data_IF_324217914758
#
_entry.id   IF_324217914758
#
_cell.length_a   1.000
_cell.length_b   1.000
_cell.length_c   1.000
_cell.angle_alpha   90.00
_cell.angle_beta   90.00
_cell.angle_gamma   90.00
#
_symmetry.space_group_name_H-M   'P 1'
#
loop_
_entity.id
_entity.type
_entity.pdbx_description
1 polymer ?
#
# COMPACT_ATOMS: atom_id res chain seq x y z
N UNK A 1 -49.18 37.41 -10.73
CA UNK A 1 -47.79 36.97 -10.78
C UNK A 1 -47.80 35.23 -10.45
N UNK A 2 -46.97 34.79 -11.66
CA UNK A 2 -47.13 33.06 -11.85
C UNK A 2 -46.55 32.41 -10.76
N UNK A 3 -47.02 31.60 -9.89
CA UNK A 3 -46.37 30.96 -9.14
C UNK A 3 -44.89 30.27 -9.47
N UNK A 4 -43.98 30.05 -9.23
CA UNK A 4 -43.22 29.08 -10.03
C UNK A 4 -43.20 27.48 -9.95
N UNK A 5 -43.06 27.07 -11.27
CA UNK A 5 -42.61 25.36 -10.84
C UNK A 5 -42.36 24.83 -9.81
N UNK A 6 -42.91 24.16 -9.24
CA UNK A 6 -42.14 22.96 -8.17
C UNK A 6 -41.01 22.19 -8.96
N UNK A 7 -39.80 22.52 -8.00
CA UNK A 7 -38.61 21.67 -8.20
C UNK A 7 -38.93 19.98 -8.57
N UNK A 8 -38.02 19.55 -10.04
CA UNK A 8 -38.12 18.19 -10.17
C UNK A 8 -37.12 16.83 -8.78
N UNK A 9 -38.24 16.12 -8.65
CA UNK A 9 -38.32 15.04 -7.49
C UNK A 9 -36.25 14.67 -7.84
N UNK A 10 -35.77 14.36 -6.31
CA UNK A 10 -34.79 14.03 -6.51
C UNK A 10 -34.62 12.73 -7.38
N UNK A 11 -33.18 12.41 -7.36
CA UNK A 11 -33.01 11.15 -8.35
C UNK A 11 -33.48 10.17 -7.51
N UNK A 12 -34.07 8.97 -7.90
CA UNK A 12 -34.47 7.78 -6.90
C UNK A 12 -32.91 6.85 -6.85
N UNK A 13 -32.61 7.09 -5.60
CA UNK A 13 -31.46 6.17 -5.14
C UNK A 13 -31.61 4.83 -6.17
N UNK A 14 -30.41 4.52 -6.85
CA UNK A 14 -29.92 3.32 -7.70
C UNK A 14 -30.26 2.50 -6.41
N UNK A 15 -30.64 1.08 -6.57
CA UNK A 15 -30.31 -0.25 -5.89
C UNK A 15 -28.99 -0.50 -6.17
N UNK A 16 -28.18 -1.08 -4.97
CA UNK A 16 -26.46 -1.23 -4.39
C UNK A 16 -26.35 -2.43 -5.30
N UNK A 17 -25.49 -2.45 -6.09
CA UNK A 17 -24.93 -3.76 -6.86
C UNK A 17 -24.87 -4.79 -6.27
N UNK A 18 -25.56 -6.25 -7.19
CA UNK A 18 -25.54 -7.49 -6.96
C UNK A 18 -24.23 -7.85 -6.19
N UNK A 19 -24.54 -8.96 -5.15
CA UNK A 19 -23.40 -10.01 -4.23
C UNK A 19 -23.53 -10.79 -4.91
N UNK A 20 -22.59 -11.55 -5.63
CA UNK A 20 -21.82 -12.80 -6.35
C UNK A 20 -21.33 -13.45 -5.55
N UNK A 21 -21.55 -15.23 -4.95
CA UNK A 21 -20.83 -15.43 -4.47
C UNK A 21 -19.62 -16.37 -5.86
N UNK A 22 -18.64 -16.42 -5.22
CA UNK A 22 -17.72 -16.69 -6.27
C UNK A 22 -17.27 -18.64 -5.81
N UNK A 23 -16.58 -19.17 -6.48
CA UNK A 23 -15.80 -20.61 -6.48
C UNK A 23 -14.11 -20.13 -5.91
N UNK A 24 -14.04 -18.81 -5.66
CA UNK A 24 -12.71 -19.09 -5.33
C UNK A 24 -12.24 -17.60 -4.37
N UNK A 25 -11.49 -17.45 -4.58
CA UNK A 25 -10.78 -15.72 -4.29
C UNK A 25 -10.57 -15.30 -5.66
N UNK A 26 -10.62 -14.27 -5.43
CA UNK A 26 -10.48 -13.17 -6.73
C UNK A 26 -9.79 -11.94 -6.10
N UNK A 27 -8.63 -11.28 -6.96
CA UNK A 27 -8.07 -9.84 -6.97
C UNK A 27 -8.27 -8.81 -7.88
N UNK A 28 -8.02 -7.96 -7.67
CA UNK A 28 -8.41 -6.81 -8.11
C UNK A 28 -7.33 -5.64 -8.21
N UNK A 29 -7.43 -4.84 -9.48
CA UNK A 29 -6.12 -4.03 -9.81
C UNK A 29 -6.74 -2.73 -9.92
N UNK A 30 -6.53 -1.84 -9.47
CA UNK A 30 -6.73 -0.06 -9.58
C UNK A 30 -5.76 0.31 -9.95
N UNK A 31 -6.07 1.36 -10.56
CA UNK A 31 -5.16 2.21 -11.37
C UNK A 31 -5.43 3.75 -11.16
N UNK A 32 -5.04 4.49 -10.87
CA UNK A 32 -5.44 5.94 -10.85
C UNK A 32 -4.94 6.53 -12.03
N UNK A 33 -5.82 7.70 -12.49
CA UNK A 33 -5.59 8.60 -14.01
C UNK A 33 -6.08 9.62 -13.42
N UNK A 34 -5.43 10.59 -14.28
CA UNK A 34 -5.65 12.32 -14.29
C UNK A 34 -7.51 12.65 -14.24
N UNK A 35 -8.53 12.54 -13.36
CA UNK A 35 -9.89 12.51 -12.93
C UNK A 35 -10.01 10.77 -12.75
N UNK A 36 -9.49 10.05 -12.00
CA UNK A 36 -10.40 9.20 -11.49
C UNK A 36 -9.37 7.70 -11.39
N UNK A 37 -10.52 6.76 -11.27
CA UNK A 37 -9.66 5.16 -11.14
C UNK A 37 -10.29 3.96 -11.74
N UNK A 38 -9.41 3.61 -12.63
CA UNK A 38 -9.70 2.33 -12.92
C UNK A 38 -10.18 1.26 -12.03
N UNK A 39 -10.87 0.57 -11.97
CA UNK A 39 -10.67 -1.20 -11.66
C UNK A 39 -11.06 -2.11 -12.38
N UNK A 40 -9.76 -3.31 -12.62
CA UNK A 40 -9.63 -4.27 -13.00
C UNK A 40 -9.37 -5.68 -12.62
N UNK A 41 -10.36 -6.94 -13.29
CA UNK A 41 -10.55 -7.78 -12.49
C UNK A 41 -8.80 -8.53 -12.95
N UNK A 42 -8.11 -9.15 -11.73
CA UNK A 42 -6.65 -9.27 -12.28
C UNK A 42 -6.71 -10.62 -12.88
N UNK A 43 -7.40 -11.73 -12.72
CA UNK A 43 -7.31 -12.52 -13.96
C UNK A 43 -6.82 -12.35 -14.90
N UNK A 44 -8.35 -12.01 -16.32
CA UNK A 44 -8.13 -11.72 -17.68
C UNK A 44 -8.31 -10.70 -17.63
N UNK A 45 -7.66 -9.45 -16.50
CA UNK A 45 -7.59 -8.29 -17.16
C UNK A 45 -9.00 -7.07 -18.09
N UNK A 46 -10.00 -7.66 -17.37
CA UNK A 46 -11.28 -7.28 -17.68
C UNK A 46 -11.46 -5.90 -17.00
N UNK A 47 -11.82 -4.58 -17.96
CA UNK A 47 -11.99 -3.19 -16.84
C UNK A 47 -13.67 -3.41 -16.38
N UNK A 48 -13.39 -3.25 -15.28
CA UNK A 48 -15.17 -3.75 -14.23
C UNK A 48 -15.56 -2.42 -13.85
N UNK A 49 -14.62 -1.23 -13.73
CA UNK A 49 -15.22 -0.44 -13.72
C UNK A 49 -14.01 1.15 -14.08
N UNK A 50 -14.79 2.29 -14.18
CA UNK A 50 -14.26 3.71 -14.21
C UNK A 50 -15.00 4.42 -13.47
N UNK A 51 -14.11 5.39 -12.66
CA UNK A 51 -14.23 5.63 -11.33
C UNK A 51 -14.06 7.24 -11.32
N UNK A 52 -15.06 8.23 -11.60
CA UNK A 52 -14.35 9.64 -11.66
C UNK A 52 -14.31 9.90 -10.12
N UNK A 53 -12.98 10.78 -10.23
CA UNK A 53 -12.59 11.11 -8.82
C UNK A 53 -11.31 12.31 -9.79
N UNK A 54 -12.02 14.01 -9.18
CA UNK A 54 -10.44 14.77 -9.67
C UNK A 54 -9.68 14.64 -8.34
N UNK A 55 -8.43 14.94 -8.98
CA UNK A 55 -7.59 15.51 -8.84
C UNK A 55 -6.07 14.15 -8.62
N UNK A 56 -5.16 14.84 -8.03
CA UNK A 56 -4.04 13.85 -7.90
C UNK A 56 -4.00 12.79 -6.96
N UNK A 57 -4.27 11.63 -7.43
CA UNK A 57 -5.35 10.66 -6.28
C UNK A 57 -3.97 9.77 -6.12
N UNK A 58 -3.91 9.14 -5.00
CA UNK A 58 -2.91 8.24 -4.46
C UNK A 58 -3.78 7.11 -4.05
N UNK A 59 -2.96 5.48 -4.24
CA UNK A 59 -3.42 4.63 -3.62
C UNK A 59 -2.86 3.83 -2.24
N UNK A 60 -3.28 3.49 -1.25
CA UNK A 60 -3.01 3.07 0.08
C UNK A 60 -3.64 1.77 -0.01
N UNK A 61 -3.47 0.50 1.15
CA UNK A 61 -3.97 -0.48 1.39
C UNK A 61 -5.32 0.14 2.65
N UNK A 62 -6.12 -0.42 2.36
CA UNK A 62 -6.93 0.33 3.53
C UNK A 62 -7.19 -1.01 4.35
N UNK A 63 -6.69 -2.48 4.36
CA UNK A 63 -6.27 -3.00 5.67
C UNK A 63 -6.62 -4.30 5.60
N UNK A 64 -8.27 -4.44 4.66
CA UNK A 64 -9.06 -5.46 5.02
C UNK A 64 -8.89 -6.53 3.96
N UNK A 65 -7.97 -6.18 2.70
CA UNK A 65 -8.26 -6.97 1.51
C UNK A 65 -9.85 -6.88 1.00
N UNK A 66 -9.89 -5.84 0.81
CA UNK A 66 -11.46 -5.45 0.25
C UNK A 66 -11.18 -3.96 -0.37
N UNK A 67 -10.75 -3.47 0.54
CA UNK A 67 -10.98 -1.97 0.11
C UNK A 67 -9.60 -1.40 0.25
N UNK A 68 -9.35 -0.21 -0.54
CA UNK A 68 -8.14 0.93 -1.14
C UNK A 68 -8.47 1.81 -0.63
N UNK A 69 -7.70 2.75 -0.13
CA UNK A 69 -7.56 4.23 0.15
C UNK A 69 -7.29 5.32 -0.75
N UNK A 70 -8.37 5.53 -1.25
CA UNK A 70 -7.87 6.78 -2.54
C UNK A 70 -7.95 8.30 -1.89
N UNK A 71 -6.77 8.61 -1.74
CA UNK A 71 -6.48 10.25 -0.71
C UNK A 71 -5.80 11.13 -2.28
N UNK A 72 -6.54 12.53 -2.06
CA UNK A 72 -7.27 13.43 -3.04
C UNK A 72 -6.31 14.62 -2.62
N UNK A 73 -5.20 14.55 -1.71
CA UNK A 73 -4.54 15.83 -0.69
C UNK A 73 -5.43 16.34 0.32
N UNK A 74 -7.10 16.20 0.58
CA UNK A 74 -7.77 16.72 1.34
C UNK A 74 -8.81 15.49 2.31
N UNK A 75 -8.84 14.46 1.89
CA UNK A 75 -9.65 12.87 2.22
C UNK A 75 -8.65 11.75 1.81
N UNK A 76 -9.16 10.85 2.40
CA UNK A 76 -8.72 9.62 2.75
C UNK A 76 -10.27 8.36 2.22
N UNK A 77 -10.63 8.67 0.88
CA UNK A 77 -11.96 8.30 0.20
C UNK A 77 -11.69 6.39 0.26
N UNK A 78 -12.68 5.74 0.96
CA UNK A 78 -12.57 3.92 0.48
C UNK A 78 -13.21 3.56 -0.67
N UNK A 79 -12.23 3.11 -1.62
CA UNK A 79 -12.51 2.47 -2.58
C UNK A 79 -12.65 1.00 -2.29
N UNK A 80 -13.92 0.49 -2.38
CA UNK A 80 -14.63 -0.69 -2.68
C UNK A 80 -14.36 -1.55 -3.89
N UNK A 81 -13.09 -2.44 -3.87
CA UNK A 81 -12.74 -3.20 -5.12
C UNK A 81 -13.76 -4.00 -5.51
N UNK A 82 -14.19 -4.49 -5.08
CA UNK A 82 -15.89 -5.21 -5.05
C UNK A 82 -15.40 -6.96 -4.72
N UNK A 83 -14.11 -7.41 -3.91
CA UNK A 83 -13.73 -8.13 -3.10
C UNK A 83 -14.07 -8.94 -2.36
N UNK A 84 -14.38 -9.51 -1.39
CA UNK A 84 -13.83 -10.16 -0.07
C UNK A 84 -13.87 -11.58 -0.07
N UNK A 85 -13.51 -12.07 1.04
CA UNK A 85 -13.84 -13.41 1.69
C UNK A 85 -14.68 -13.47 3.24
N UNK A 86 -15.38 -14.18 3.62
CA UNK A 86 -15.68 -13.99 4.98
C UNK A 86 -15.56 -15.76 5.47
N UNK A 87 -14.86 -16.47 6.33
CA UNK A 87 -14.45 -17.75 6.83
C UNK A 87 -15.42 -18.19 7.31
N UNK A 88 -15.63 -19.57 7.12
CA UNK A 88 -16.73 -20.20 7.53
C UNK A 88 -16.01 -21.82 8.11
N UNK A 89 -15.96 -22.03 9.02
CA UNK A 89 -15.27 -23.30 9.67
C UNK A 89 -13.84 -23.12 9.23
N UNK A 90 -13.96 -24.64 8.60
CA UNK A 90 -12.43 -24.80 7.68
C UNK A 90 -11.85 -24.17 6.31
N UNK A 91 -12.90 -23.57 5.75
CA UNK A 91 -13.03 -23.05 4.43
C UNK A 91 -13.80 -21.56 4.70
N UNK A 92 -13.57 -20.96 3.29
CA UNK A 92 -13.87 -19.22 3.05
C UNK A 92 -14.73 -19.24 1.87
N UNK A 93 -16.07 -18.46 2.34
CA UNK A 93 -17.05 -18.03 1.16
C UNK A 93 -16.28 -16.83 0.77
N UNK A 94 -16.64 -16.71 -0.86
CA UNK A 94 -16.06 -15.96 -1.52
C UNK A 94 -17.05 -14.56 -2.26
N UNK A 95 -16.86 -13.34 -1.91
CA UNK A 95 -18.00 -12.92 -2.90
C UNK A 95 -17.43 -11.96 -4.09
N UNK A 96 -18.43 -11.44 -4.88
CA UNK A 96 -17.75 -10.41 -5.74
C UNK A 96 -18.82 -9.63 -5.55
N UNK A 97 -19.12 -8.27 -6.04
CA UNK A 97 -19.88 -7.13 -6.42
C UNK A 97 -19.21 -5.82 -7.22
N UNK A 98 -19.47 -5.11 -7.98
CA UNK A 98 -19.12 -4.11 -8.63
C UNK A 98 -18.09 -2.84 -7.97
N UNK A 99 -17.53 -2.81 -8.09
CA UNK A 99 -16.37 -2.08 -7.52
C UNK A 99 -16.86 -0.43 -7.53
N UNK A 100 -17.07 0.24 -6.58
CA UNK A 100 -17.51 1.68 -6.31
C UNK A 100 -17.15 2.60 -4.86
N UNK A 101 -16.94 3.77 -5.52
CA UNK A 101 -16.19 4.63 -4.20
C UNK A 101 -17.04 4.86 -3.57
N UNK A 102 -17.18 4.67 -2.00
CA UNK A 102 -17.77 4.92 -0.85
C UNK A 102 -18.24 6.17 -0.63
N UNK A 103 -19.30 6.30 0.34
CA UNK A 103 -19.22 7.38 1.07
C UNK A 103 -18.23 8.32 2.01
N UNK A 104 -17.83 6.86 2.38
CA UNK A 104 -17.11 6.88 4.20
C UNK A 104 -15.70 7.42 3.43
N UNK A 105 -15.34 8.41 3.91
CA UNK A 105 -14.06 9.29 4.11
C UNK A 105 -13.86 10.17 5.56
N UNK A 106 -12.45 10.11 5.85
CA UNK A 106 -11.72 10.35 6.65
C UNK A 106 -10.86 11.88 6.09
N UNK A 107 -11.49 12.86 6.55
CA UNK A 107 -11.24 14.29 6.04
C UNK A 107 -9.29 14.66 6.58
N UNK A 108 -8.52 14.98 6.06
CA UNK A 108 -7.05 15.76 5.82
C UNK A 108 -6.89 16.49 5.90
N UNK A 109 -5.99 17.17 6.25
CA UNK A 109 -5.24 18.57 6.08
C UNK A 109 -3.60 17.85 5.17
N UNK A 110 -3.44 18.18 4.09
CA UNK A 110 -2.55 17.07 3.20
C UNK A 110 -2.27 15.46 3.58
N UNK A 111 -2.90 14.59 2.89
CA UNK A 111 -2.93 13.66 3.33
C UNK A 111 -1.40 13.23 2.99
N UNK A 112 -1.05 12.11 4.06
CA UNK A 112 0.43 11.69 3.79
C UNK A 112 -0.10 10.04 3.81
N UNK A 113 0.91 9.15 4.85
CA UNK A 113 1.28 7.68 4.44
C UNK A 113 -0.06 7.65 5.59
N UNK A 114 -0.21 5.78 4.62
CA UNK A 114 -1.58 5.15 5.09
C UNK A 114 -0.75 3.74 5.46
N UNK A 115 -0.41 3.05 6.72
CA UNK A 115 0.09 1.88 7.16
C UNK A 115 -0.53 1.30 7.63
N UNK A 116 -0.49 -0.35 7.22
CA UNK A 116 -1.56 -1.06 8.27
C UNK A 116 -0.08 -2.09 8.74
N UNK A 117 -0.50 -2.06 10.07
CA UNK A 117 0.06 -3.07 10.75
C UNK A 117 -0.67 -3.20 12.15
N UNK A 118 -0.03 -4.63 12.64
CA UNK A 118 -1.04 -5.42 14.22
C UNK A 118 -2.44 -4.98 14.12
N UNK A 119 -3.00 -5.10 12.91
CA UNK A 119 -4.80 -4.97 12.96
C UNK A 119 -5.41 -3.81 12.71
N UNK A 120 -4.22 -3.01 13.03
CA UNK A 120 -4.75 -1.54 12.87
C UNK A 120 -4.37 -1.08 11.17
N UNK A 121 -4.71 0.23 11.32
CA UNK A 121 -4.53 0.90 9.40
C UNK A 121 -4.47 2.47 10.44
N UNK A 122 -3.21 3.24 10.29
CA UNK A 122 -3.09 4.89 10.75
C UNK A 122 -2.67 5.50 9.52
N UNK A 123 -3.40 6.46 9.26
CA UNK A 123 -3.66 7.66 8.43
C UNK A 123 -3.18 8.83 8.37
N UNK A 124 -2.34 9.00 8.11
CA UNK A 124 -1.46 10.17 8.68
C UNK A 124 -1.81 11.66 7.98
N UNK A 125 -1.86 12.61 8.59
CA UNK A 125 -2.06 14.21 8.16
C UNK A 125 -0.95 15.08 7.91
N UNK A 126 -0.09 15.29 7.02
CA UNK A 126 0.89 16.31 7.32
C UNK A 126 0.48 17.54 7.76
N UNK A 127 -0.31 17.77 7.03
CA UNK A 127 -0.51 19.31 8.22
C UNK A 127 -0.89 19.73 8.86
N UNK A 128 -1.62 18.64 9.67
CA UNK A 128 -1.72 18.91 10.79
C UNK A 128 -0.93 17.93 11.76
N UNK A 129 0.18 17.02 11.54
CA UNK A 129 1.12 16.01 12.32
C UNK A 129 0.60 15.45 13.27
N UNK A 130 -0.86 15.18 12.82
CA UNK A 130 -1.83 13.32 13.25
C UNK A 130 -1.80 13.20 12.95
N UNK A 131 -2.32 11.79 13.12
CA UNK A 131 -3.36 10.47 12.43
C UNK A 131 -4.34 9.79 13.04
N UNK A 132 -4.95 9.30 11.69
CA UNK A 132 -6.41 8.47 12.52
C UNK A 132 -5.92 7.13 12.33
N UNK A 133 -6.28 6.35 13.30
CA UNK A 133 -6.43 5.00 13.54
C UNK A 133 -7.93 4.36 13.68
N UNK A 134 -7.50 3.52 12.56
CA UNK A 134 -9.01 2.34 12.68
C UNK A 134 -8.78 0.62 12.42
N UNK A 135 -9.79 0.73 12.76
CA UNK A 135 -9.79 -0.65 12.91
C UNK A 135 -10.19 -1.36 11.32
N UNK A 136 -9.27 -1.91 10.31
CA UNK A 136 -9.78 -2.34 8.82
C UNK A 136 -11.17 -3.48 8.93
N UNK A 137 -11.06 -4.22 10.15
CA UNK A 137 -12.49 -5.18 9.79
C UNK A 137 -13.35 -4.85 9.67
N UNK A 138 -14.03 -2.89 10.96
CA UNK A 138 -15.45 -2.38 10.68
C UNK A 138 -15.71 -1.97 9.18
N UNK A 139 -15.14 -1.81 8.06
CA UNK A 139 -14.79 -1.22 7.15
C UNK A 139 -15.94 -2.24 5.95
N UNK A 140 -16.07 -3.54 6.28
CA UNK A 140 -17.35 -3.99 6.07
C UNK A 140 -18.44 -4.68 7.05
N UNK A 141 -19.64 -4.44 6.59
CA UNK A 141 -20.24 -4.69 7.81
C UNK A 141 -21.91 -5.10 6.66
N UNK A 142 -22.66 -6.12 6.61
CA UNK A 142 -23.39 -6.84 6.32
C UNK A 142 -23.15 -7.10 5.06
N UNK A 143 -21.87 -7.48 4.47
CA UNK A 143 -21.48 -7.74 3.17
C UNK A 143 -21.18 -6.16 2.20
N UNK A 144 -21.50 -4.96 2.94
CA UNK A 144 -21.08 -4.17 2.27
C UNK A 144 -20.03 -3.13 3.42
N UNK A 145 -19.61 -1.89 2.19
CA UNK A 145 -18.53 -1.29 2.92
C UNK A 145 -19.59 -0.41 4.44
N UNK A 146 -19.17 -0.19 4.93
CA UNK A 146 -19.60 0.51 6.68
C UNK A 146 -19.60 2.10 5.74
N UNK A 147 -20.66 2.54 6.85
CA UNK A 147 -21.49 3.92 6.25
C UNK A 147 -20.77 4.94 7.30
N UNK A 148 -20.01 4.29 8.35
CA UNK A 148 -19.39 5.32 8.91
C UNK A 148 -18.31 4.33 9.84
N UNK A 149 -16.70 5.34 10.24
CA UNK A 149 -15.96 4.07 10.69
C UNK A 149 -15.61 4.93 11.91
N UNK A 150 -15.29 4.17 13.07
CA UNK A 150 -14.77 4.73 14.46
C UNK A 150 -13.32 4.77 13.92
N UNK A 151 -12.80 6.18 14.36
CA UNK A 151 -11.49 6.25 14.44
C UNK A 151 -11.38 7.18 15.89
N UNK A 152 -9.85 6.65 15.86
CA UNK A 152 -8.72 7.66 17.31
C UNK A 152 -7.89 8.32 16.61
N UNK A 153 -7.66 9.50 17.23
CA UNK A 153 -6.69 10.80 16.43
C UNK A 153 -5.42 10.72 17.18
N UNK A 154 -4.46 10.54 17.18
CA UNK A 154 -3.40 10.54 17.63
C UNK A 154 -2.39 12.29 17.24
N UNK A 155 -2.05 12.95 17.94
CA UNK A 155 -1.49 14.04 17.77
C UNK A 155 0.02 14.00 17.67
N UNK A 156 0.69 14.52 17.05
CA UNK A 156 2.26 14.82 17.65
C UNK A 156 2.32 16.07 17.51
N UNK A 157 3.93 16.42 18.19
CA UNK A 157 3.93 18.34 18.86
C UNK A 157 3.94 19.15 17.73
N UNK A 158 4.21 18.81 16.50
CA UNK A 158 4.35 19.24 15.13
C UNK A 158 4.04 19.00 13.98
N UNK A 159 3.13 19.66 12.75
CA UNK A 159 3.00 19.06 11.76
C UNK A 159 4.47 18.87 10.76
N UNK A 160 3.95 17.94 10.07
CA UNK A 160 5.16 17.70 8.91
C UNK A 160 5.06 16.43 8.29
N UNK A 161 5.87 16.11 7.24
CA UNK A 161 5.74 14.84 6.53
C UNK A 161 5.59 13.45 7.07
N UNK A 162 5.14 12.37 7.60
CA UNK A 162 5.50 11.57 8.58
C UNK A 162 4.51 10.30 8.12
N UNK A 163 4.88 9.47 8.73
CA UNK A 163 4.10 7.92 8.32
C UNK A 163 4.05 7.81 10.48
N UNK A 164 2.96 6.45 10.39
CA UNK A 164 2.54 6.26 11.52
C UNK A 164 2.50 5.12 11.31
N UNK A 165 3.06 4.11 12.15
CA UNK A 165 2.99 2.37 11.82
C UNK A 165 2.24 1.77 13.65
N UNK A 166 1.14 1.03 13.02
CA UNK A 166 0.37 0.44 14.62
C UNK A 166 1.48 -0.33 14.93
N UNK A 167 1.77 -0.46 16.18
CA UNK A 167 2.86 -1.24 16.88
C UNK A 167 1.61 -2.18 18.19
N UNK A 168 1.72 -3.28 18.89
CA UNK A 168 1.31 -3.69 19.72
C UNK A 168 1.23 -2.56 20.76
N UNK A 169 -0.16 -2.98 21.79
CA UNK A 169 -0.40 -2.04 23.26
C UNK A 169 -0.40 -0.31 22.79
N UNK A 170 -1.20 -0.22 21.84
CA UNK A 170 -1.76 1.45 21.02
C UNK A 170 -0.76 1.52 20.60
N UNK A 171 0.66 1.45 20.90
CA UNK A 171 1.90 2.43 20.40
C UNK A 171 1.73 2.66 19.04
N UNK A 172 3.17 3.13 18.81
CA UNK A 172 2.93 3.69 17.17
C UNK A 172 4.23 4.56 17.03
N UNK A 173 5.02 3.58 16.03
CA UNK A 173 6.45 3.92 15.27
C UNK A 173 5.99 5.21 14.39
N UNK A 174 6.38 6.45 14.45
CA UNK A 174 6.02 7.36 13.57
C UNK A 174 7.53 8.06 13.24
N UNK A 175 7.93 8.86 12.41
CA UNK A 175 8.51 9.82 12.25
C UNK A 175 8.72 11.34 13.12
N UNK A 176 9.91 11.73 13.10
CA UNK A 176 10.06 12.83 13.87
C UNK A 176 10.58 14.20 13.56
N UNK A 177 9.58 15.28 13.13
CA UNK A 177 10.36 16.43 12.39
C UNK A 177 9.17 17.91 13.07
N UNK A 178 9.29 18.73 11.83
CA UNK A 178 8.73 19.65 11.78
C UNK A 178 8.46 20.18 10.35
N UNK A 179 7.94 20.95 9.74
CA UNK A 179 7.67 21.60 8.69
C UNK A 179 8.84 21.81 7.84
N UNK A 180 10.08 21.67 8.13
CA UNK A 180 11.11 22.26 7.79
C UNK A 180 12.41 20.80 7.90
N UNK A 181 12.32 20.36 8.98
CA UNK A 181 13.17 19.19 8.94
C UNK A 181 12.72 17.85 9.51
N UNK A 182 12.94 16.68 9.26
CA UNK A 182 12.90 15.93 9.90
C UNK A 182 14.27 15.37 10.63
N UNK A 183 13.74 14.62 11.53
CA UNK A 183 15.37 14.48 12.47
C UNK A 183 15.71 12.82 13.10
N UNK A 184 14.47 12.34 13.00
CA UNK A 184 14.35 10.61 13.35
C UNK A 184 13.37 10.06 13.79
N UNK A 185 12.93 9.01 14.24
CA UNK A 185 12.06 8.37 14.72
C UNK A 185 11.85 7.99 15.76
N UNK A 186 10.22 7.84 16.63
CA UNK A 186 10.16 7.36 17.39
C UNK A 186 8.85 6.64 17.92
N UNK A 187 8.60 5.98 18.70
CA UNK A 187 7.43 5.28 19.21
C UNK A 187 6.23 6.35 20.38
N UNK A 188 5.59 6.50 20.23
CA UNK A 188 4.50 7.01 20.62
C UNK A 188 3.32 6.57 21.79
N UNK A 189 2.70 6.95 22.48
CA UNK A 189 1.10 5.85 23.13
C UNK A 189 0.33 6.65 22.08
N UNK A 190 -0.79 5.89 22.76
CA UNK A 190 -1.86 6.68 22.34
C UNK A 190 -2.62 8.43 22.28
N UNK A 191 -1.91 8.63 23.20
CA UNK A 191 -1.67 10.13 23.56
C UNK A 191 -0.71 10.92 22.71
N UNK A 192 -0.33 10.13 22.01
CA UNK A 192 1.01 11.09 21.01
C UNK A 192 2.05 11.19 21.87
N UNK A 193 2.42 10.76 23.59
CA UNK A 193 3.93 10.71 24.16
C UNK A 193 4.70 9.90 23.89
N UNK A 194 5.85 10.37 24.13
CA UNK A 194 7.32 9.76 23.56
C UNK A 194 7.32 8.79 24.78
N UNK A 195 7.18 7.21 24.04
CA UNK A 195 7.74 6.15 24.93
C UNK A 195 9.46 5.90 24.38
N UNK A 196 9.93 6.08 23.66
CA UNK A 196 11.25 5.60 23.31
C UNK A 196 11.74 6.78 21.68
N UNK A 197 12.75 7.03 21.11
CA UNK A 197 13.14 7.86 20.63
C UNK A 197 14.42 7.64 19.74
N UNK A 198 14.71 7.73 18.31
CA UNK A 198 16.13 7.99 18.23
C UNK A 198 16.13 9.51 17.27
N UNK A 199 16.81 9.82 16.88
CA UNK A 199 17.40 11.32 16.51
C UNK A 199 18.28 10.89 15.73
N UNK A 200 18.42 10.24 15.23
CA UNK A 200 19.78 8.91 14.20
C UNK A 200 19.51 8.64 12.98
N UNK A 201 18.46 9.74 12.52
CA UNK A 201 17.53 9.53 11.18
C UNK A 201 17.14 11.40 10.25
N UNK A 202 18.52 12.06 9.78
CA UNK A 202 18.61 13.32 9.61
C UNK A 202 17.43 12.95 7.94
N UNK A 203 16.27 13.92 7.92
CA UNK A 203 15.37 13.81 6.60
C UNK A 203 14.99 12.39 6.61
N UNK A 204 14.40 12.00 7.39
CA UNK A 204 13.36 10.43 7.77
C UNK A 204 12.22 10.80 6.57
N UNK A 205 12.32 9.41 5.76
CA UNK A 205 11.28 9.12 5.01
C UNK A 205 11.37 7.56 4.21
N UNK A 206 10.44 7.33 4.28
CA UNK A 206 9.99 5.84 3.70
C UNK A 206 10.00 4.94 4.77
N UNK A 207 9.30 3.96 4.98
CA UNK A 207 9.39 2.42 5.71
C UNK A 207 9.09 1.53 5.20
N UNK A 208 9.42 0.35 5.68
CA UNK A 208 9.11 -1.02 5.39
C UNK A 208 9.18 -1.73 6.06
N UNK A 209 8.27 -2.86 6.59
CA UNK A 209 8.01 -3.68 7.57
C UNK A 209 8.67 -4.92 6.92
N UNK A 210 9.38 -5.73 7.94
CA UNK A 210 10.23 -7.19 7.64
C UNK A 210 9.95 -7.92 8.87
N UNK A 211 10.41 -9.51 8.57
CA UNK A 211 10.22 -10.48 9.60
C UNK A 211 10.46 -9.93 11.23
N UNK A 212 9.65 -10.65 11.81
CA UNK A 212 9.69 -10.99 13.26
C UNK A 212 9.07 -9.08 13.97
N UNK A 213 8.49 -8.62 13.09
CA UNK A 213 7.98 -7.52 13.51
C UNK A 213 9.32 -6.22 13.30
N UNK A 214 9.97 -6.08 12.46
CA UNK A 214 11.06 -5.42 12.42
C UNK A 214 10.63 -4.38 11.44
N UNK A 215 11.05 -3.31 11.33
CA UNK A 215 10.91 -2.03 10.46
C UNK A 215 11.99 -1.49 10.09
N UNK A 216 12.57 -1.03 8.55
CA UNK A 216 13.48 -0.57 8.30
C UNK A 216 12.82 1.36 7.96
N UNK A 217 13.48 2.35 8.41
CA UNK A 217 13.06 3.56 8.35
C UNK A 217 14.37 4.53 7.50
N UNK A 218 14.04 4.87 6.34
CA UNK A 218 15.29 5.91 5.53
C UNK A 218 15.40 6.83 6.12
N UNK A 219 16.90 7.21 6.02
CA UNK A 219 17.17 8.09 6.21
C UNK A 219 18.22 8.94 5.18
N UNK A 220 19.04 10.01 5.49
CA UNK A 220 19.76 10.47 4.10
C UNK A 220 20.96 10.09 4.11
N UNK A 221 21.39 9.59 5.39
CA UNK A 221 22.77 9.03 5.82
C UNK A 221 22.51 7.53 6.26
N UNK A 222 21.69 7.21 5.55
CA UNK A 222 21.80 5.69 5.90
C UNK A 222 19.78 4.89 5.74
N UNK A 223 20.47 3.90 7.08
CA UNK A 223 18.61 3.58 7.68
C UNK A 223 18.76 3.69 9.24
N UNK A 224 17.23 3.40 9.53
CA UNK A 224 17.14 2.94 11.31
C UNK A 224 16.91 1.39 11.04
N UNK A 225 16.76 0.54 11.54
CA UNK A 225 16.11 -0.76 11.85
C UNK A 225 15.65 -0.07 13.17
N UNK A 226 13.88 -0.81 13.52
CA UNK A 226 13.29 -0.77 14.42
C UNK A 226 13.15 -2.32 14.80
N UNK A 227 13.57 -2.62 15.86
CA UNK A 227 12.92 -3.95 16.15
C UNK A 227 12.96 -4.04 17.82
N UNK A 228 12.11 -4.71 18.86
CA UNK A 228 11.94 -5.31 20.09
C UNK A 228 12.26 -3.66 20.73
N UNK A 229 11.71 -2.53 20.45
CA UNK A 229 11.38 -1.21 21.43
C UNK A 229 12.62 -0.71 20.99
N UNK A 230 13.74 -1.38 20.10
CA UNK A 230 15.05 -0.56 19.90
C UNK A 230 15.54 0.05 18.60
N UNK A 231 15.93 1.46 18.68
CA UNK A 231 16.46 1.61 17.19
C UNK A 231 17.94 0.93 16.84
N UNK A 232 18.38 0.81 15.79
CA UNK A 232 19.82 0.23 15.59
C UNK A 232 20.02 0.91 13.76
N UNK A 233 21.10 2.03 14.01
CA UNK A 233 21.28 2.73 13.23
C UNK A 233 22.42 2.21 12.09
N UNK A 234 22.18 2.28 10.72
CA UNK A 234 22.88 1.20 9.76
C UNK A 234 23.36 2.69 8.69
N UNK A 235 24.50 3.52 8.92
CA UNK A 235 25.20 4.25 7.81
C UNK A 235 26.27 3.43 6.76
N UNK A 236 26.61 4.40 5.71
CA UNK A 236 27.84 3.98 4.89
C UNK A 236 28.76 4.93 5.53
N UNK A 237 29.86 4.82 5.93
CA UNK A 237 30.90 5.54 6.35
C UNK A 237 31.86 5.94 4.98
N UNK A 238 31.49 5.31 3.38
CA UNK A 238 31.92 5.83 2.01
C UNK A 238 31.24 6.51 1.59
N UNK A 239 30.08 6.85 1.77
CA UNK A 239 29.18 7.91 1.12
C UNK A 239 28.24 8.44 2.48
N UNK A 240 28.72 9.33 3.05
CA UNK A 240 27.86 10.01 4.24
C UNK A 240 26.59 10.69 3.88
N UNK A 241 26.40 10.92 2.40
CA UNK A 241 24.79 10.94 2.19
C UNK A 241 24.64 9.70 1.25
N UNK A 242 24.03 9.14 1.78
CA UNK A 242 23.33 7.89 1.24
C UNK A 242 22.21 7.13 1.51
N UNK A 243 21.20 8.07 0.66
CA UNK A 243 19.98 8.70 1.39
C UNK A 243 19.08 6.55 0.79
N UNK A 244 18.06 6.33 1.89
CA UNK A 244 17.26 5.73 1.40
C UNK A 244 15.63 6.48 1.76
N UNK A 245 15.04 6.63 0.38
CA UNK A 245 13.73 7.65 0.48
C UNK A 245 12.51 6.72 0.21
N UNK A 246 12.54 5.33 -0.23
CA UNK A 246 11.76 4.50 -0.67
C UNK A 246 12.13 3.15 -0.31
N UNK A 247 11.20 2.47 0.06
CA UNK A 247 11.70 0.65 0.74
C UNK A 247 10.61 -0.21 -0.18
N UNK A 248 10.89 -0.98 -0.48
CA UNK A 248 10.17 -2.22 -0.63
C UNK A 248 10.35 -3.33 0.53
N UNK A 249 9.33 -3.60 1.79
CA UNK A 249 9.54 -4.75 2.26
C UNK A 249 8.64 -6.14 2.43
N UNK A 250 8.55 -7.10 3.10
CA UNK A 250 7.56 -8.39 3.00
C UNK A 250 8.09 -8.93 4.77
N UNK A 251 6.55 -8.92 5.01
CA UNK A 251 6.53 -9.19 6.60
C UNK A 251 6.85 -11.02 6.80
N UNK A 252 7.23 -11.56 6.04
CA UNK A 252 8.09 -12.71 5.98
C UNK A 252 9.86 -12.63 5.83
N UNK A 253 9.93 -11.69 4.95
CA UNK A 253 11.58 -11.94 4.60
C UNK A 253 12.44 -10.66 5.76
N UNK A 254 13.72 -11.26 6.19
CA UNK A 254 14.69 -10.01 7.19
C UNK A 254 15.33 -8.80 6.10
N UNK A 255 15.26 -9.20 4.67
CA UNK A 255 15.66 -8.37 3.95
C UNK A 255 14.43 -7.39 3.10
N UNK A 256 15.11 -6.12 3.21
CA UNK A 256 14.48 -4.99 3.03
C UNK A 256 14.91 -4.42 1.31
N UNK A 257 14.42 -4.42 0.59
CA UNK A 257 14.79 -3.64 -0.78
C UNK A 257 14.56 -2.44 -0.57
N UNK A 258 15.58 -1.21 -1.08
CA UNK A 258 15.48 0.15 -0.61
C UNK A 258 16.24 0.86 -1.83
N UNK A 259 16.00 2.12 -1.94
CA UNK A 259 16.60 3.10 -3.37
C UNK A 259 17.79 3.22 -2.48
N UNK A 260 18.71 3.50 -3.22
CA UNK A 260 20.09 4.47 -3.00
C UNK A 260 20.79 5.75 -3.73
N UNK A 261 20.71 6.67 -2.96
CA UNK A 261 20.65 7.95 -3.56
C UNK A 261 21.98 8.88 -2.75
N UNK A 262 22.92 9.53 -3.94
CA UNK A 262 24.32 9.89 -3.24
C UNK A 262 24.40 11.12 -3.81
N UNK A 263 23.81 12.06 -4.68
CA UNK A 263 23.63 13.09 -4.98
C UNK A 263 22.30 14.25 -4.56
N UNK A 264 23.04 15.27 -2.75
CA UNK A 264 22.09 15.98 -2.09
C UNK A 264 21.82 17.06 -3.10
N UNK A 265 22.99 17.32 -4.31
CA UNK A 265 22.38 18.80 -4.97
C UNK A 265 21.48 18.56 -5.74
N UNK A 266 21.29 16.98 -6.50
CA UNK A 266 20.39 17.11 -7.91
C UNK A 266 19.19 17.27 -7.42
N UNK A 267 18.30 17.99 -8.64
CA UNK A 267 17.04 18.43 -8.44
C UNK A 267 15.99 16.97 -8.59
N UNK A 268 16.50 16.02 -9.25
CA UNK A 268 16.07 14.78 -9.37
C UNK A 268 17.38 13.51 -9.54
N UNK A 269 17.96 13.05 -8.29
CA UNK A 269 18.27 11.98 -9.00
C UNK A 269 17.42 10.74 -9.12
N UNK A 270 18.57 9.89 -10.24
CA UNK A 270 18.08 9.03 -10.96
C UNK A 270 19.21 8.25 -10.20
N UNK A 271 19.01 7.11 -9.56
CA UNK A 271 19.67 6.28 -8.75
C UNK A 271 20.11 5.16 -9.80
N UNK A 272 21.35 4.79 -9.75
CA UNK A 272 21.90 3.80 -10.71
C UNK A 272 22.26 2.48 -9.83
N UNK A 273 22.03 2.68 -8.16
CA UNK A 273 22.23 1.87 -7.73
C UNK A 273 20.98 1.59 -6.60
N UNK A 274 21.12 0.38 -6.15
CA UNK A 274 19.80 0.50 -4.97
C UNK A 274 20.88 -0.68 -3.78
N UNK A 275 19.94 -0.94 -2.64
CA UNK A 275 20.66 -1.33 -1.72
C UNK A 275 19.46 -2.04 -0.96
N UNK A 276 20.17 -3.48 -0.11
CA UNK A 276 19.84 -4.45 0.46
C UNK A 276 19.98 -4.73 1.98
N UNK A 277 18.51 -3.94 2.56
CA UNK A 277 19.10 -3.85 3.95
C UNK A 277 18.67 -5.19 4.81
N UNK A 278 19.97 -5.87 5.59
CA UNK A 278 19.56 -6.97 6.49
C UNK A 278 18.94 -6.66 8.08
N UNK A 279 17.55 -6.50 8.02
CA UNK A 279 17.31 -6.41 9.48
C UNK A 279 18.00 -7.11 10.44
N UNK A 280 18.18 -8.00 10.29
CA UNK A 280 18.50 -8.91 11.32
C UNK A 280 20.23 -9.03 11.80
N UNK A 281 21.05 -9.12 10.54
CA UNK A 281 22.35 -8.54 10.49
C UNK A 281 22.59 -6.33 10.77
N UNK A 282 21.27 -5.86 10.98
CA UNK A 282 21.65 -4.33 10.46
C UNK A 282 22.74 -4.06 10.25
N UNK A 283 22.69 -4.31 8.64
CA UNK A 283 23.98 -4.24 7.60
C UNK A 283 22.86 -3.62 6.30
N UNK A 284 23.44 -3.14 5.52
CA UNK A 284 22.81 -2.63 3.95
C UNK A 284 24.01 -2.55 3.25
N UNK A 285 23.86 -3.26 1.95
CA UNK A 285 24.52 -3.63 0.95
C UNK A 285 24.30 -3.15 -0.04
N UNK A 286 25.07 -2.37 -0.93
CA UNK A 286 24.68 -1.90 -2.33
C UNK A 286 24.61 -2.64 -3.22
N UNK A 287 24.59 -1.95 -4.03
CA UNK A 287 24.29 -2.77 -5.61
C UNK A 287 24.03 -1.76 -7.01
N UNK A 288 24.86 -2.33 -7.76
CA UNK A 288 24.83 -1.31 -8.86
C UNK A 288 23.92 -1.76 -10.00
N UNK A 289 23.20 -1.14 -10.62
CA UNK A 289 22.24 -1.02 -12.32
C UNK A 289 23.38 -1.27 -13.19
N UNK A 290 23.12 -1.44 -14.63
CA UNK A 290 23.91 -1.46 -15.84
C UNK A 290 24.12 0.21 -16.05
N UNK A 291 25.06 0.85 -15.87
CA UNK A 291 25.35 1.94 -16.32
C UNK A 291 23.77 2.92 -17.10
N UNK A 292 23.72 4.20 -16.45
CA UNK A 292 22.52 4.79 -17.64
C UNK A 292 21.35 4.30 -16.89
N UNK A 293 21.02 3.47 -16.28
CA UNK A 293 19.81 2.25 -15.94
C UNK A 293 19.24 2.56 -14.58
N UNK A 294 18.54 3.09 -14.61
CA UNK A 294 17.53 3.83 -13.13
C UNK A 294 16.27 3.33 -12.95
N UNK A 295 15.57 3.55 -11.94
CA UNK A 295 14.47 3.73 -11.57
C UNK A 295 14.18 4.64 -10.46
N UNK A 296 12.46 4.11 -9.78
CA UNK A 296 11.67 5.17 -9.39
C UNK A 296 11.21 4.81 -8.37
N UNK A 297 10.81 5.99 -7.59
CA UNK A 297 10.19 5.09 -6.18
C UNK A 297 8.75 4.32 -6.18
N UNK A 298 7.73 4.60 -7.44
CA UNK A 298 6.86 3.37 -7.90
C UNK A 298 7.51 2.27 -8.17
N UNK A 299 8.77 1.74 -8.37
CA UNK A 299 9.60 0.80 -9.39
C UNK A 299 10.12 -0.70 -8.29
N UNK A 300 9.67 -0.09 -6.78
CA UNK A 300 10.34 -1.42 -6.36
C UNK A 300 9.00 -1.98 -5.34
N UNK A 301 9.37 -3.25 -5.54
CA UNK A 301 8.22 -4.70 -5.16
C UNK A 301 9.16 -5.56 -4.27
N UNK A 302 8.75 -6.63 -3.78
CA UNK A 302 8.81 -8.11 -3.16
C UNK A 302 8.22 -9.15 -4.14
N UNK A 303 8.76 -9.99 -4.84
CA UNK A 303 8.75 -11.44 -5.31
C UNK A 303 7.85 -11.99 -4.22
N UNK A 304 7.39 -13.18 -4.59
CA UNK A 304 6.61 -14.70 -3.79
C UNK A 304 7.56 -14.59 -3.33
N UNK A 305 8.61 -14.97 -3.44
CA UNK A 305 9.37 -16.23 -2.42
C UNK A 305 10.33 -14.55 -1.51
N UNK A 306 10.51 -13.79 -1.80
CA UNK A 306 11.14 -12.47 -1.08
C UNK A 306 11.46 -11.91 -2.25
N UNK A 307 12.05 -11.98 -3.14
CA UNK A 307 12.92 -11.68 -4.29
C UNK A 307 13.03 -10.13 -4.51
N UNK A 308 13.79 -9.32 -4.65
CA UNK A 308 14.31 -7.64 -5.15
C UNK A 308 13.24 -7.61 -6.21
N UNK A 309 12.24 -7.07 -6.39
CA UNK A 309 12.01 -6.50 -7.87
C UNK A 309 12.15 -5.03 -7.67
N UNK A 310 12.59 -4.53 -8.91
CA UNK A 310 13.26 -3.43 -10.03
C UNK A 310 12.39 -3.12 -11.35
N UNK A 311 11.49 -2.59 -11.69
CA UNK A 311 10.91 -1.68 -12.96
C UNK A 311 12.09 -0.74 -13.03
N UNK A 312 13.07 -1.15 -13.94
CA UNK A 312 14.03 -0.12 -14.55
C UNK A 312 13.82 0.54 -15.88
N UNK A 313 14.46 1.93 -15.88
CA UNK A 313 14.13 2.88 -17.14
C UNK A 313 14.92 2.85 -18.39
N UNK A 314 15.36 1.26 -18.10
CA UNK A 314 15.63 0.75 -19.84
C UNK A 314 14.08 -0.19 -20.26
N UNK A 315 13.01 -0.50 -18.92
CA UNK A 315 11.77 -1.18 -19.69
C UNK A 315 12.16 -2.43 -18.86
N UNK A 316 12.76 -3.13 -18.58
CA UNK A 316 13.06 -4.32 -18.32
C UNK A 316 11.97 -4.49 -16.11
N UNK A 317 11.78 -5.20 -16.22
CA UNK A 317 11.70 -5.84 -14.43
C UNK A 317 12.58 -6.86 -14.09
N UNK A 318 13.28 -6.15 -13.35
CA UNK A 318 14.32 -7.30 -13.24
C UNK A 318 14.20 -7.36 -11.45
N UNK A 319 14.54 -8.98 -11.68
CA UNK A 319 14.70 -9.90 -10.36
C UNK A 319 15.74 -10.46 -9.94
N UNK A 320 15.79 -10.12 -8.14
CA UNK A 320 17.31 -10.54 -7.76
C UNK A 320 17.23 -11.10 -6.46
N UNK A 321 18.04 -11.57 -6.08
CA UNK A 321 18.14 -12.65 -5.47
C UNK A 321 18.37 -11.54 -3.80
N UNK A 322 17.46 -11.18 -2.55
CA UNK A 322 17.41 -10.03 -1.58
C UNK A 322 18.95 -10.28 -0.65
N UNK A 323 19.31 -11.68 -0.91
CA UNK A 323 20.64 -12.06 0.13
C UNK A 323 22.18 -12.08 -0.68
N UNK A 324 22.22 -11.38 -1.63
CA UNK A 324 23.21 -11.64 -2.70
C UNK A 324 23.35 -10.65 -3.65
N UNK A 325 21.76 -10.03 -3.82
CA UNK A 325 21.93 -8.71 -4.77
C UNK A 325 21.83 -9.74 -6.29
N UNK A 326 22.34 -10.93 -6.76
CA UNK A 326 22.56 -11.40 -7.57
C UNK A 326 21.19 -11.05 -8.63
N UNK A 327 21.32 -10.52 -10.01
CA UNK A 327 20.14 -10.61 -10.90
C UNK A 327 19.54 -12.04 -11.34
N UNK A 328 18.80 -12.86 -10.68
CA UNK A 328 18.26 -13.60 -11.18
C UNK A 328 17.17 -13.47 -12.78
N UNK A 329 16.56 -13.36 -13.10
CA UNK A 329 16.35 -12.81 -14.31
C UNK A 329 15.93 -12.03 -14.51
N UNK A 330 15.28 -11.47 -16.01
CA UNK A 330 14.77 -9.98 -16.21
C UNK A 330 13.36 -10.46 -17.16
N UNK A 331 12.58 -9.49 -17.44
CA UNK A 331 11.79 -9.41 -18.70
C UNK A 331 11.83 -7.87 -19.58
N UNK A 332 11.67 -8.16 -20.63
CA UNK A 332 11.71 -6.77 -21.13
C UNK A 332 10.08 -6.79 -21.69
N UNK A 333 9.44 -5.27 -21.04
CA UNK A 333 8.34 -5.02 -21.20
C UNK A 333 7.86 -3.54 -21.68
N UNK A 334 8.48 -2.92 -21.89
CA UNK A 334 8.19 -1.93 -22.63
C UNK A 334 9.51 -0.84 -23.18
N UNK A 335 9.44 0.20 -23.74
CA UNK A 335 10.56 1.06 -24.35
C UNK A 335 11.20 1.99 -23.25
N UNK A 336 12.82 1.66 -23.51
CA UNK A 336 13.31 2.61 -22.45
C UNK A 336 12.58 4.20 -22.13
N UNK A 337 12.47 4.28 -21.05
CA UNK A 337 11.98 5.57 -20.56
C UNK A 337 12.66 6.74 -19.43
N UNK A 338 12.39 7.90 -19.54
CA UNK A 338 13.08 8.93 -18.52
C UNK A 338 12.47 9.08 -17.84
N UNK A 339 12.27 9.18 -16.31
CA UNK A 339 11.41 10.06 -15.08
C UNK A 339 11.94 11.09 -15.26
N UNK A 340 10.21 11.94 -15.22
CA UNK A 340 9.71 13.37 -15.11
C UNK A 340 10.58 14.10 -13.84
N UNK A 341 10.73 15.30 -14.25
CA UNK A 341 10.92 16.02 -12.89
C UNK A 341 9.85 16.18 -11.92
N UNK A 342 8.24 16.05 -12.19
CA UNK A 342 7.78 16.26 -11.63
C UNK A 342 7.45 15.07 -11.18
N UNK A 343 7.11 15.27 -9.90
CA UNK A 343 6.81 13.93 -8.67
C UNK A 343 5.12 13.77 -9.15
N UNK A 344 4.44 14.61 -9.50
CA UNK A 344 2.75 13.83 -10.15
C UNK A 344 2.72 12.98 -11.00
N UNK A 345 3.71 13.09 -12.07
CA UNK A 345 3.29 13.38 -13.87
C UNK A 345 3.54 11.34 -13.28
N UNK A 346 2.57 11.04 -14.83
CA UNK A 346 2.85 9.62 -14.79
C UNK A 346 4.43 8.93 -14.73
N UNK A 347 4.20 7.74 -14.45
CA UNK A 347 5.68 7.08 -14.82
C UNK A 347 5.32 5.53 -14.52
N UNK A 348 6.14 4.84 -15.09
CA UNK A 348 5.50 3.20 -14.93
C UNK A 348 5.30 2.69 -13.74
N UNK A 349 5.05 1.42 -13.01
CA UNK A 349 4.55 1.49 -11.82
C UNK A 349 4.53 0.12 -11.75
N UNK A 350 4.29 -0.29 -10.66
CA UNK A 350 4.14 -2.18 -10.29
C UNK A 350 3.67 -2.15 -9.32
N UNK A 351 2.90 -3.26 -8.85
CA UNK A 351 2.21 -3.89 -7.50
C UNK A 351 2.32 -5.66 -8.03
N UNK A 352 2.32 -6.23 -6.99
CA UNK A 352 2.31 -7.83 -7.12
C UNK A 352 1.13 -8.50 -5.97
N UNK A 353 1.34 -9.63 -6.98
CA UNK A 353 -0.17 -10.62 -6.19
C UNK A 353 0.12 -11.35 -6.28
N UNK A 354 0.48 -12.47 -5.30
CA UNK A 354 0.88 -13.86 -5.58
C UNK A 354 2.28 -14.50 -6.68
N UNK A 355 2.20 -14.80 -7.54
CA UNK A 355 2.95 -15.16 -8.29
C UNK A 355 2.95 -14.08 -9.54
N UNK A 356 2.56 -13.30 -9.85
CA UNK A 356 1.64 -12.18 -10.32
C UNK A 356 2.23 -10.94 -10.51
N UNK A 357 3.11 -10.21 -11.10
CA UNK A 357 3.23 -8.65 -10.94
C UNK A 357 2.34 -8.10 -12.29
N UNK A 358 1.86 -6.80 -11.82
CA UNK A 358 1.04 -6.02 -12.56
C UNK A 358 1.77 -5.13 -12.92
N UNK A 359 2.16 -4.33 -14.11
CA UNK A 359 2.52 -3.21 -14.58
C UNK A 359 2.27 -2.28 -15.37
N UNK A 360 2.12 -0.65 -14.81
CA UNK A 360 1.61 -0.10 -16.07
C UNK A 360 2.80 0.17 -16.87
N UNK A 361 2.56 0.81 -18.05
CA UNK A 361 3.11 1.92 -19.13
C UNK A 361 2.24 2.75 -19.42
N UNK A 362 2.68 3.87 -19.01
CA UNK A 362 1.80 4.95 -19.52
C UNK A 362 2.41 5.65 -20.96
N UNK A 363 3.21 5.79 -21.62
CA UNK A 363 3.23 5.71 -22.57
C UNK A 363 2.82 4.85 -23.88
N UNK A 364 2.03 3.63 -23.63
CA UNK A 364 1.80 2.99 -24.47
C UNK A 364 0.25 3.14 -23.80
N UNK A 365 0.08 3.49 -22.59
CA UNK A 365 -1.40 3.24 -21.92
C UNK A 365 -1.74 1.49 -22.00
N UNK A 366 -0.41 0.88 -21.36
CA UNK A 366 -1.09 -0.21 -20.97
C UNK A 366 -0.76 -0.64 -19.86
N UNK A 367 -1.52 -1.78 -19.05
CA UNK A 367 -1.55 -2.65 -17.68
C UNK A 367 -0.85 -4.36 -18.60
N UNK A 368 0.31 -4.80 -18.01
CA UNK A 368 0.30 -5.66 -18.21
C UNK A 368 1.19 -6.84 -17.14
N UNK A 369 0.49 -8.07 -16.96
CA UNK A 369 0.60 -8.87 -16.29
C UNK A 369 2.00 -9.90 -16.29
N UNK A 370 2.88 -9.93 -15.34
CA UNK A 370 4.11 -10.88 -15.83
C UNK A 370 4.30 -11.89 -14.90
N UNK A 371 4.29 -13.24 -15.03
CA UNK A 371 4.76 -14.36 -14.28
C UNK A 371 5.96 -14.45 -13.42
N UNK A 372 5.91 -14.36 -12.28
CA UNK A 372 7.15 -14.60 -11.46
C UNK A 372 7.21 -16.17 -10.16
N UNK A 373 6.12 -16.83 -11.01
CA UNK A 373 6.45 -18.31 -11.14
C UNK A 373 8.10 -18.78 -10.94
N UNK A 374 9.00 -18.85 -11.85
CA UNK A 374 10.36 -18.94 -12.12
C UNK A 374 10.62 -17.38 -12.07
N UNK A 375 11.40 -16.74 -10.61
CA UNK A 375 12.41 -15.60 -10.92
C UNK A 375 13.61 -15.35 -11.80
N UNK A 376 14.17 -16.88 -12.55
CA UNK A 376 15.13 -16.70 -13.17
C UNK A 376 14.68 -16.85 -14.54
N UNK A 377 13.21 -16.66 -15.02
CA UNK A 377 12.59 -16.54 -16.41
C UNK A 377 11.33 -15.95 -15.87
N UNK A 378 11.25 -14.92 -15.71
CA UNK A 378 10.35 -13.66 -15.34
C UNK A 378 9.42 -13.76 -16.81
N UNK A 379 8.40 -13.76 -17.08
CA UNK A 379 7.66 -13.53 -18.31
C UNK A 379 6.37 -12.96 -18.24
N UNK A 380 5.77 -12.60 -19.69
CA UNK A 380 4.49 -11.48 -19.84
C UNK A 380 3.69 -12.63 -20.01
N UNK A 381 2.70 -12.29 -19.48
CA UNK A 381 1.38 -13.55 -19.18
C UNK A 381 0.15 -13.06 -20.55
N UNK A 382 -0.34 -11.61 -20.68
CA UNK A 382 -0.88 -10.79 -20.87
C UNK A 382 -0.60 -9.27 -20.71
N UNK A 383 -0.98 -8.94 -22.28
CA UNK A 383 -1.12 -6.90 -21.76
C UNK A 383 -2.70 -6.78 -22.14
N UNK A 384 -3.34 -5.32 -21.84
CA UNK A 384 -4.44 -4.87 -22.29
C UNK A 384 -4.17 -3.73 -22.64
N UNK A 385 -5.17 -2.39 -23.44
CA UNK A 385 -4.59 -1.17 -23.57
C UNK A 385 -5.95 -0.70 -22.02
N UNK A 386 -5.65 0.56 -21.94
CA UNK A 386 -5.74 1.12 -21.05
C UNK A 386 -6.63 2.30 -21.16
N UNK A 387 -8.11 2.52 -21.09
CA UNK A 387 -8.37 4.07 -21.86
C UNK A 387 -7.89 5.39 -21.66
N UNK A 388 -7.82 5.43 -20.32
CA UNK A 388 -6.75 6.65 -19.80
C UNK A 388 -5.05 6.34 -19.43
N UNK A 389 -4.10 7.17 -19.74
CA UNK A 389 -3.14 7.20 -19.08
C UNK A 389 -2.60 6.82 -17.55
N UNK A 390 -2.07 5.59 -17.57
CA UNK A 390 -2.16 5.30 -16.26
C UNK A 390 -0.65 5.70 -15.06
N UNK A 391 -1.30 6.05 -13.73
CA UNK A 391 -0.74 6.83 -12.84
C UNK A 391 -0.06 6.06 -11.82
N UNK A 392 -0.92 5.30 -11.08
CA UNK A 392 -0.06 4.95 -9.75
C UNK A 392 -1.28 3.50 -9.93
N UNK A 393 -0.72 2.25 -9.35
CA UNK A 393 -0.76 1.30 -9.45
C UNK A 393 -1.15 0.06 -7.81
N UNK A 394 -2.35 0.03 -7.47
CA UNK A 394 -2.11 -0.95 -6.29
C UNK A 394 -3.21 -1.84 -7.07
N UNK A 395 -3.70 -2.80 -5.64
CA UNK A 395 -4.77 -3.98 -5.83
C UNK A 395 -5.11 -4.67 -4.77
N UNK A 396 -6.02 -5.26 -4.44
CA UNK A 396 -6.25 -6.16 -3.19
C UNK A 396 -6.67 -8.13 -4.00
N UNK A 397 -6.41 -8.53 -2.70
CA UNK A 397 -6.90 -10.42 -3.21
C UNK A 397 -7.51 -10.85 -1.88
N UNK A 398 -9.03 -11.25 -2.19
CA UNK A 398 -9.64 -11.49 -1.17
C UNK A 398 -9.11 -12.88 -0.65
N UNK A 399 -7.73 -14.14 -1.44
CA UNK A 399 -7.16 -15.02 -0.99
C UNK A 399 -6.18 -14.59 0.49
N UNK A 400 -6.44 -13.21 0.95
CA UNK A 400 -5.64 -12.78 1.76
C UNK A 400 -6.21 -12.09 3.06
N UNK A 401 -7.51 -12.00 2.71
CA UNK A 401 -8.11 -11.63 3.73
C UNK A 401 -8.67 -12.61 4.87
N UNK A 402 -7.93 -11.33 6.38
CA UNK A 402 -8.32 -12.41 7.83
C UNK A 402 -9.77 -12.99 7.93
N UNK A 403 -9.69 -13.47 8.46
CA UNK A 403 -10.98 -14.33 8.82
C UNK A 403 -12.28 -13.79 9.56
N UNK A 404 -13.16 -13.07 9.00
CA UNK A 404 -14.24 -12.35 9.27
C UNK A 404 -14.98 -12.91 10.61
N UNK A 405 -14.78 -12.96 11.66
CA UNK A 405 -15.38 -14.33 12.87
C UNK A 405 -16.72 -14.03 12.28
N UNK A 406 -17.40 -15.62 11.78
CA UNK A 406 -18.80 -15.35 11.71
C UNK A 406 -18.99 -15.15 13.23
N UNK A 407 -19.99 -13.78 13.02
CA UNK A 407 -21.00 -13.93 14.42
C UNK A 407 -21.81 -15.19 14.83
N UNK A 408 -21.73 -15.79 15.86
CA UNK A 408 -22.65 -16.67 16.11
C UNK A 408 -23.68 -16.48 16.52
N UNK A 409 -24.76 -17.13 15.32
CA UNK A 409 -26.00 -17.13 15.45
C UNK A 409 -26.16 -18.39 16.69
N UNK A 410 -27.44 -17.41 17.57
CA UNK A 410 -27.28 -18.37 18.91
C UNK A 410 -28.16 -19.38 18.47
N UNK A 411 -27.63 -21.00 19.05
CA UNK A 411 -28.71 -21.93 18.78
C UNK A 411 -29.74 -21.72 19.46
N UNK A 412 -30.68 -21.71 19.28
CA UNK A 412 -32.16 -21.49 20.32
C UNK A 412 -31.77 -23.14 20.36
N UNK A 413 -31.57 -23.74 21.72
CA UNK A 413 -31.17 -24.97 22.47
C UNK A 413 -32.76 -24.96 22.48
N UNK A 414 -33.62 -26.00 21.68
CA UNK A 414 -35.20 -26.27 22.08
C UNK A 414 -34.85 -27.30 22.93
N UNK A 415 -34.85 -27.23 24.16
CA UNK A 415 -35.15 -28.53 25.42
C UNK A 415 -36.85 -28.69 25.19
N UNK A 416 -36.63 -29.57 24.55
CA UNK A 416 -37.83 -30.50 24.90
C UNK A 416 -37.58 -31.76 25.99
N UNK A 417 -38.93 -31.01 27.16
CA UNK A 417 -38.61 -31.97 28.45
C UNK A 417 -40.22 -33.22 28.08
N UNK A 418 -39.36 -34.17 28.16
CA UNK A 418 -40.25 -35.60 27.87
C UNK A 418 -40.53 -35.82 29.35
N UNK A 419 -41.42 -35.70 29.81
CA UNK A 419 -42.43 -36.22 31.14
C UNK A 419 -42.42 -38.02 30.08
N UNK A 420 -42.03 -39.00 31.60
CA UNK A 420 -42.70 -39.92 31.37
C UNK A 420 -42.69 -40.64 33.02
N UNK A 421 -43.77 -40.76 33.39
CA UNK A 421 -43.89 -41.64 34.18
C UNK A 421 -43.24 -42.91 34.36
N UNK A 422 -43.35 -44.05 34.71
CA UNK A 422 -43.50 -45.21 35.86
C UNK A 422 -42.17 -45.57 36.53
#
# INVERSE_FOLDING_TARGET
MRRPAPAPPPPRAQPPPPITEGKGAASRVAITYDGGVLVYDAKDMKLLADIPKEGFLRLSDAGDNRHLVVADGNSYTFLDTGVWSVAHGDHSHYYTTSPSLSSLSLAADHTGHVIKDNGKVAAFADGTGSFAVYDPAKLTHDKRTASSLETTIVTLPKPHHGFAIPLPNDQYLVAVGDSKTRTGAAVVDAQGKTVTESPACPGVHGEAIAKDGAFTIGCTDGALVYKDGKFTKITNPEDPYSRSGNQAGKADSQYVLADYKTDKDAKLERPEKFSIIDTVAATRTVYSLPSGVSYTFRSLARGPQGEALLLTTDGKLRVFDPATGTELGSVQLMEAWTESETWQDERPALWVDGKTAYVTDPATKKLIAVSLSNPAAPKELMSVELPKTPNEILGVSSANAAPVEAEAHGAEAHSSASADAH
#
